data_IF_326653150658
#
_entry.id   IF_326653150658
#
_cell.length_a   1.000
_cell.length_b   1.000
_cell.length_c   1.000
_cell.angle_alpha   90.00
_cell.angle_beta   90.00
_cell.angle_gamma   90.00
#
_symmetry.space_group_name_H-M   'P 1'
#
loop_
_entity.id
_entity.type
_entity.pdbx_description
1 polymer ?
#
# COMPACT_ATOMS: atom_id res chain seq x y z
N UNK A 1 8.39 -5.65 -3.01
CA UNK A 1 8.72 -6.37 -1.76
C UNK A 1 7.20 -6.30 -1.16
N UNK A 2 6.82 -6.99 -0.02
CA UNK A 2 5.53 -7.20 0.53
C UNK A 2 5.32 -7.25 2.27
N UNK A 3 6.85 -7.94 2.84
CA UNK A 3 6.72 -8.35 3.91
C UNK A 3 8.06 -7.79 4.36
N UNK A 4 8.32 -7.65 6.22
CA UNK A 4 9.56 -6.74 6.18
C UNK A 4 10.26 -7.48 6.19
N UNK A 5 10.67 -8.82 6.13
CA UNK A 5 11.83 -9.12 5.67
C UNK A 5 12.53 -9.73 4.23
N UNK A 6 11.50 -9.70 3.47
CA UNK A 6 12.02 -9.41 2.29
C UNK A 6 12.27 -7.99 1.90
N UNK A 7 11.68 -7.38 2.46
CA UNK A 7 12.07 -5.71 2.53
C UNK A 7 13.53 -5.31 2.89
N UNK A 8 14.27 -6.38 4.09
CA UNK A 8 15.67 -5.99 4.22
C UNK A 8 16.37 -6.39 3.47
N UNK A 9 16.20 -8.06 2.69
CA UNK A 9 16.75 -9.05 2.11
C UNK A 9 17.18 -8.21 0.87
N UNK A 10 15.89 -7.89 -0.15
CA UNK A 10 15.56 -7.08 -1.64
C UNK A 10 15.80 -5.85 -1.62
N UNK A 11 15.83 -4.69 -0.28
CA UNK A 11 17.05 -3.76 -0.20
C UNK A 11 18.24 -3.68 -0.22
N UNK A 12 18.48 -4.36 0.29
CA UNK A 12 20.21 -4.75 0.75
C UNK A 12 20.38 -5.24 -1.23
N UNK A 13 20.37 -6.21 -1.19
CA UNK A 13 20.76 -6.57 -2.94
C UNK A 13 20.59 -5.57 -3.77
N UNK A 14 19.43 -4.67 -3.86
CA UNK A 14 18.64 -3.98 -4.79
C UNK A 14 19.87 -2.84 -4.92
N UNK A 15 19.87 -2.64 -3.55
CA UNK A 15 21.24 -1.49 -3.13
C UNK A 15 22.55 -1.37 -4.09
N UNK A 16 22.78 -3.00 -3.62
CA UNK A 16 24.35 -3.64 -4.15
C UNK A 16 24.33 -3.58 -5.05
N UNK A 17 23.41 -3.84 -6.02
CA UNK A 17 22.95 -3.97 -7.55
C UNK A 17 22.73 -2.71 -8.17
N UNK A 18 22.17 -1.52 -7.75
CA UNK A 18 21.63 -0.75 -8.09
C UNK A 18 20.43 -0.57 -8.81
N UNK A 19 19.49 -2.41 -8.61
CA UNK A 19 18.28 -2.51 -9.20
C UNK A 19 16.95 -1.56 -8.12
N UNK A 20 16.39 -0.59 -8.93
CA UNK A 20 14.92 -0.13 -7.89
C UNK A 20 14.04 -1.40 -7.65
N UNK A 21 13.69 -0.38 -6.50
CA UNK A 21 13.06 -1.60 -5.53
C UNK A 21 11.44 -0.71 -4.84
N UNK A 22 10.30 -1.58 -5.31
CA UNK A 22 9.34 -1.30 -5.18
C UNK A 22 8.94 -2.39 -4.34
N UNK A 23 7.84 -1.48 -2.89
CA UNK A 23 7.07 -2.02 -1.88
C UNK A 23 5.58 -1.56 -1.97
N UNK A 24 5.02 -3.06 -1.72
CA UNK A 24 3.29 -3.05 -1.98
C UNK A 24 3.17 -3.20 -0.48
N UNK A 25 1.93 -2.07 0.04
CA UNK A 25 1.00 -2.23 1.54
C UNK A 25 -0.24 -2.57 0.87
N UNK A 26 -0.75 -3.63 1.38
CA UNK A 26 -2.52 -3.19 1.23
C UNK A 26 -3.09 -3.55 2.48
N UNK A 27 -1.90 -3.66 3.79
CA UNK A 27 -2.94 -3.40 5.36
C UNK A 27 -2.82 -2.13 5.99
N UNK A 28 -3.52 -1.25 6.33
CA UNK A 28 -4.08 -0.12 6.80
C UNK A 28 -3.53 -0.31 8.50
N UNK A 29 -3.09 -1.24 9.11
CA UNK A 29 -2.52 -1.26 10.40
C UNK A 29 -1.25 -0.45 10.75
N UNK A 30 -1.00 0.88 11.54
CA UNK A 30 -0.15 1.96 11.47
C UNK A 30 1.14 1.29 11.60
N UNK A 31 2.02 1.68 11.16
CA UNK A 31 3.57 1.87 11.01
C UNK A 31 4.23 2.07 12.03
N UNK A 32 4.64 1.46 13.14
CA UNK A 32 5.11 1.81 14.35
C UNK A 32 6.13 2.89 13.86
N UNK A 33 6.33 4.22 14.36
CA UNK A 33 7.48 5.29 14.14
C UNK A 33 8.47 4.75 15.01
N UNK A 34 9.54 3.99 14.33
CA UNK A 34 10.28 3.94 14.81
C UNK A 34 11.80 2.83 13.35
N UNK A 35 12.56 3.48 13.98
CA UNK A 35 14.20 3.48 12.93
C UNK A 35 14.13 2.25 11.96
N UNK A 36 14.32 0.54 12.25
CA UNK A 36 13.94 -0.16 11.16
C UNK A 36 12.75 0.23 10.31
N UNK A 37 11.80 0.14 10.72
CA UNK A 37 10.41 0.53 10.01
C UNK A 37 10.12 2.08 9.05
N UNK A 38 10.69 2.53 9.77
CA UNK A 38 11.56 4.09 9.08
C UNK A 38 12.08 3.96 7.76
N UNK A 39 12.74 3.11 7.64
CA UNK A 39 14.13 2.87 7.04
C UNK A 39 13.57 2.03 5.78
N UNK A 40 12.71 0.92 5.96
CA UNK A 40 11.53 0.11 5.43
C UNK A 40 11.01 1.28 4.01
N UNK A 41 10.28 1.60 4.71
CA UNK A 41 9.62 2.17 4.35
C UNK A 41 9.88 3.76 3.41
N UNK A 42 10.77 4.50 3.93
CA UNK A 42 11.45 5.75 2.92
C UNK A 42 12.40 5.99 2.65
N UNK A 43 13.58 4.82 2.77
CA UNK A 43 14.84 4.70 2.27
C UNK A 43 15.60 4.09 1.51
N UNK A 44 14.64 2.72 1.30
CA UNK A 44 14.96 1.63 0.68
C UNK A 44 14.46 1.69 -0.75
N UNK A 45 12.62 1.85 -0.38
CA UNK A 45 12.07 1.47 -1.83
C UNK A 45 12.26 3.21 -2.86
N UNK A 46 12.67 2.61 -3.95
CA UNK A 46 12.05 4.14 -4.93
C UNK A 46 10.32 4.39 -4.86
N UNK A 47 9.60 3.63 -4.62
CA UNK A 47 8.38 3.76 -4.65
C UNK A 47 8.00 2.62 -3.56
N UNK A 48 6.51 2.89 -2.71
CA UNK A 48 5.35 2.20 -2.32
C UNK A 48 4.33 2.45 -3.26
N UNK A 49 3.71 1.25 -3.29
CA UNK A 49 2.43 1.20 -3.91
C UNK A 49 1.20 0.64 -2.65
N UNK A 50 -0.03 1.28 -2.69
CA UNK A 50 -0.97 0.73 -1.62
C UNK A 50 -2.29 0.38 -2.45
N UNK A 51 -2.73 -0.16 -1.62
CA UNK A 51 -4.27 -0.61 -2.46
C UNK A 51 -5.27 0.07 -2.35
N UNK A 52 -5.01 1.45 -1.34
CA UNK A 52 -5.93 2.26 -1.12
C UNK A 52 -5.91 3.69 -0.61
N UNK A 53 -6.50 4.80 -0.39
CA UNK A 53 -5.91 6.41 -0.25
C UNK A 53 -5.61 6.16 0.94
N UNK A 54 -6.39 6.02 2.35
CA UNK A 54 -5.92 5.70 3.72
C UNK A 54 -4.91 5.34 4.18
N UNK A 55 -4.18 4.24 3.20
CA UNK A 55 -2.78 4.06 3.42
C UNK A 55 -2.21 4.44 2.86
N UNK A 56 -1.64 5.12 2.07
CA UNK A 56 -0.83 5.97 1.13
C UNK A 56 -0.94 7.50 2.20
N UNK A 57 -2.33 8.07 2.72
CA UNK A 57 -1.97 9.40 3.41
C UNK A 57 -1.32 8.32 4.91
N UNK A 58 -2.02 7.39 5.41
CA UNK A 58 -1.04 7.22 6.65
C UNK A 58 0.33 7.26 6.12
N UNK A 59 0.68 6.36 4.91
CA UNK A 59 2.26 6.80 4.86
C UNK A 59 2.94 8.09 4.40
N UNK A 60 2.32 8.34 4.03
CA UNK A 60 2.87 10.23 3.65
C UNK A 60 3.15 11.02 4.85
N UNK A 61 2.42 10.61 5.71
CA UNK A 61 2.56 11.33 7.22
C UNK A 61 3.96 10.77 8.25
N UNK A 62 4.73 9.59 7.30
CA UNK A 62 5.61 9.19 8.04
C UNK A 62 7.05 10.15 7.90
N UNK A 63 7.43 10.31 9.31
CA UNK A 63 8.54 11.29 8.81
C UNK A 63 9.56 11.04 7.62
N UNK A 64 10.11 11.61 6.62
CA UNK A 64 10.99 11.42 5.78
C UNK A 64 10.77 10.48 4.84
N UNK A 65 9.73 10.41 4.89
CA UNK A 65 8.86 9.73 3.28
C UNK A 65 8.79 11.41 2.22
N UNK A 66 9.13 11.28 0.92
CA UNK A 66 9.03 12.08 -0.07
C UNK A 66 7.56 12.11 -0.70
N UNK A 67 6.50 12.86 -0.73
CA UNK A 67 5.08 12.72 -1.25
C UNK A 67 5.02 11.71 -2.81
N UNK A 68 6.08 11.69 -3.21
CA UNK A 68 6.17 11.52 -4.63
C UNK A 68 6.53 9.25 -4.79
N UNK A 69 6.86 9.37 -3.43
CA UNK A 69 7.64 7.92 -3.09
C UNK A 69 6.07 7.24 -2.91
N UNK A 70 4.74 7.55 -2.35
CA UNK A 70 3.44 6.74 -2.05
C UNK A 70 2.56 6.75 -3.39
N UNK A 71 2.15 5.98 -4.03
CA UNK A 71 1.57 5.99 -5.14
C UNK A 71 -0.40 4.67 -4.47
N UNK A 72 -1.04 5.28 -4.54
CA UNK A 72 -1.85 4.36 -4.64
C UNK A 72 -2.72 4.13 -5.67
N UNK A 73 -2.52 2.55 -5.73
CA UNK A 73 -3.18 1.86 -7.05
C UNK A 73 -4.87 0.81 -6.62
N UNK A 74 -5.52 0.93 -6.92
CA UNK A 74 -7.12 0.41 -6.74
C UNK A 74 -6.55 -1.05 -6.61
N UNK A 75 -6.78 -1.98 -5.48
CA UNK A 75 -7.44 -3.24 -5.60
C UNK A 75 -7.89 -3.40 -7.21
N UNK A 76 -7.46 -4.45 -8.15
CA UNK A 76 -8.36 -4.70 -9.19
C UNK A 76 -9.66 -5.15 -9.49
N UNK A 77 -10.37 -4.84 -9.91
CA UNK A 77 -11.67 -5.61 -10.01
C UNK A 77 -12.06 -5.63 -11.77
N UNK A 78 -13.42 -6.73 -11.86
CA UNK A 78 -13.71 -6.69 -12.77
C UNK A 78 -14.78 -5.97 -13.27
N UNK A 79 -14.53 -4.53 -14.04
CA UNK A 79 -15.58 -3.84 -13.94
C UNK A 79 -17.25 -4.11 -14.81
N UNK A 80 -16.65 -5.65 -15.66
CA UNK A 80 -17.74 -6.02 -16.28
C UNK A 80 -18.55 -6.72 -15.32
N UNK A 81 -18.23 -7.60 -14.72
CA UNK A 81 -18.84 -8.12 -13.21
C UNK A 81 -19.61 -6.89 -12.59
N UNK A 82 -18.64 -6.12 -11.60
CA UNK A 82 -18.31 -5.34 -10.63
C UNK A 82 -18.82 -3.74 -11.18
N UNK A 83 -19.97 -3.28 -10.96
CA UNK A 83 -20.10 -1.66 -11.64
C UNK A 83 -20.97 -1.13 -10.22
N UNK A 84 -20.04 -0.14 -10.22
CA UNK A 84 -20.11 0.72 -8.93
C UNK A 84 -21.36 1.60 -9.29
N UNK A 85 -22.14 1.41 -10.08
CA UNK A 85 -23.23 2.45 -10.63
C UNK A 85 -24.24 1.80 -10.16
N UNK A 86 -24.66 -0.09 -10.15
CA UNK A 86 -25.36 -0.65 -9.10
C UNK A 86 -25.70 -0.16 -7.66
N UNK A 87 -27.09 -0.04 -7.26
CA UNK A 87 -27.42 0.89 -5.97
C UNK A 87 -27.29 -0.05 -4.99
N UNK A 88 -26.89 -1.90 -5.38
CA UNK A 88 -27.03 -2.89 -4.01
C UNK A 88 -28.26 -2.98 -3.09
N UNK A 89 -29.29 -1.96 -3.50
CA UNK A 89 -30.70 -2.30 -2.90
C UNK A 89 -31.32 -3.84 -2.42
N UNK A 90 -30.89 -4.47 -3.49
CA UNK A 90 -31.31 -6.23 -3.21
C UNK A 90 -30.17 -6.65 -2.47
N UNK A 91 -28.53 -6.83 -2.30
CA UNK A 91 -28.14 -6.62 -1.64
C UNK A 91 -28.58 -6.41 -0.09
N UNK A 92 -28.88 -5.03 0.23
CA UNK A 92 -29.16 -4.56 1.56
C UNK A 92 -29.95 -5.16 2.15
N UNK A 93 -31.65 -5.80 1.02
CA UNK A 93 -32.29 -6.22 1.72
C UNK A 93 -32.47 -7.96 1.78
N UNK A 94 -31.52 -8.61 1.50
CA UNK A 94 -30.92 -9.70 1.32
C UNK A 94 -30.35 -10.03 2.72
N UNK A 95 -29.24 -8.60 2.96
CA UNK A 95 -28.29 -9.00 4.38
C UNK A 95 -28.79 -8.44 5.86
N UNK A 96 -30.18 -7.81 5.34
CA UNK A 96 -31.31 -7.05 6.47
C UNK A 96 -30.70 -6.03 6.82
N UNK A 97 -29.95 -5.30 5.96
CA UNK A 97 -29.00 -3.48 6.39
C UNK A 97 -30.12 -2.18 6.49
N UNK A 98 -31.36 -2.58 6.12
CA UNK A 98 -32.62 -2.14 6.35
C UNK A 98 -33.83 -2.49 6.16
#
# INVERSE_FOLDING_TARGET
THSSIDSWLVSLVGRLLRIPVVRSRHVSIPVADFFPNRWLYTRFPEAVITSGEAISDHLRSLHGMAPEQVVSIPAGVDLDRFDPALSGESFRQELRLT
#
